data_IF_674163896014
#
_entry.id   IF_674163896014
#
_cell.length_a   1.000
_cell.length_b   1.000
_cell.length_c   1.000
_cell.angle_alpha   90.00
_cell.angle_beta   90.00
_cell.angle_gamma   90.00
#
_symmetry.space_group_name_H-M   'P 1'
#
loop_
_entity.id
_entity.type
_entity.pdbx_description
1 polymer ?
#
# COMPACT_ATOMS: atom_id res chain seq x y z
N UNK A 1 -20.34 -10.62 -5.02
CA UNK A 1 -18.97 -10.59 -5.27
C UNK A 1 -18.32 -9.09 -4.63
N UNK A 2 -17.26 -8.95 -4.17
CA UNK A 2 -16.79 -8.14 -3.66
C UNK A 2 -15.68 -7.07 -5.01
N UNK A 3 -15.71 -6.41 -4.93
CA UNK A 3 -14.95 -5.10 -5.62
C UNK A 3 -13.97 -4.70 -5.59
N UNK A 4 -12.31 -5.21 -5.48
CA UNK A 4 -11.30 -4.72 -5.15
C UNK A 4 -10.88 -3.54 -6.16
N UNK A 5 -10.30 -2.55 -5.95
CA UNK A 5 -9.57 -1.91 -6.99
C UNK A 5 -8.04 -1.66 -6.40
N UNK A 6 -6.94 -1.68 -7.42
CA UNK A 6 -5.95 -1.70 -7.32
C UNK A 6 -5.48 -0.79 -7.84
N UNK A 7 -4.37 0.55 -7.41
CA UNK A 7 -3.64 1.51 -7.91
C UNK A 7 -2.75 1.31 -7.54
N UNK A 8 -1.83 1.63 -9.06
CA UNK A 8 -0.52 0.93 -9.50
C UNK A 8 -0.49 -0.24 -9.47
N UNK A 9 -0.96 -0.98 -10.12
CA UNK A 9 -0.91 -2.78 -10.14
C UNK A 9 0.39 -3.28 -10.68
N UNK A 10 1.14 -2.62 -11.89
CA UNK A 10 2.90 -2.74 -12.03
C UNK A 10 3.51 -2.87 -11.18
N UNK A 11 3.29 -2.39 -10.08
CA UNK A 11 4.43 -2.33 -8.84
C UNK A 11 4.68 -3.89 -8.15
N UNK A 12 5.91 -4.20 -7.74
CA UNK A 12 6.39 -5.58 -7.47
C UNK A 12 5.74 -5.81 -6.63
N UNK A 13 5.07 -5.10 -5.38
CA UNK A 13 4.17 -5.86 -4.26
C UNK A 13 2.86 -5.91 -4.90
N UNK A 14 2.49 -4.79 -5.93
CA UNK A 14 1.11 -5.05 -6.13
C UNK A 14 0.37 -6.36 -7.45
N UNK A 15 1.87 -6.72 -8.42
CA UNK A 15 1.76 -7.88 -9.10
C UNK A 15 1.80 -9.42 -7.68
N UNK A 16 2.15 -9.16 -6.63
CA UNK A 16 2.52 -10.47 -5.69
C UNK A 16 1.02 -10.65 -5.28
N UNK A 17 0.59 -9.42 -5.16
CA UNK A 17 -0.88 -9.13 -4.48
C UNK A 17 -1.90 -9.87 -5.63
N UNK A 18 -1.63 -9.40 -6.64
CA UNK A 18 -2.51 -9.80 -7.44
C UNK A 18 -2.68 -11.47 -7.61
N UNK A 19 -1.45 -11.40 -8.16
CA UNK A 19 -0.90 -13.12 -8.63
C UNK A 19 -1.64 -14.05 -7.13
N UNK A 20 -1.62 -13.61 -5.71
CA UNK A 20 -1.74 -14.80 -4.51
C UNK A 20 -3.49 -14.72 -4.54
N UNK A 21 -3.64 -13.04 -4.74
CA UNK A 21 -5.70 -12.90 -4.76
C UNK A 21 -6.14 -14.22 -5.75
N UNK A 22 -5.43 -13.87 -7.12
CA UNK A 22 -6.30 -14.72 -8.12
C UNK A 22 -6.06 -16.10 -7.82
N UNK A 23 -4.78 -16.53 -7.25
CA UNK A 23 -4.56 -18.17 -6.88
C UNK A 23 -5.46 -18.65 -5.67
N UNK A 24 -5.77 -18.17 -4.94
CA UNK A 24 -6.14 -18.54 -3.67
C UNK A 24 -7.92 -18.58 -3.49
N UNK A 25 -8.78 -19.70 -3.47
CA UNK A 25 -9.80 -20.42 -3.47
C UNK A 25 -10.49 -18.73 -2.50
N UNK A 26 -9.84 -18.64 -1.29
CA UNK A 26 -10.18 -17.56 -0.11
C UNK A 26 -10.75 -16.20 -1.21
N UNK A 27 -10.73 -15.94 -1.98
CA UNK A 27 -10.83 -14.66 -2.72
C UNK A 27 -11.67 -14.96 -4.23
N UNK A 28 -12.19 -16.19 -3.76
CA UNK A 28 -13.32 -16.89 -5.06
C UNK A 28 -14.16 -15.81 -5.35
N UNK A 29 -14.66 -14.77 -4.34
CA UNK A 29 -15.66 -13.85 -4.64
C UNK A 29 -15.63 -12.78 -4.59
N UNK A 30 -13.98 -12.21 -5.19
CA UNK A 30 -13.25 -11.08 -5.66
C UNK A 30 -13.18 -10.91 -6.65
N UNK A 31 -13.50 -9.41 -7.13
CA UNK A 31 -12.80 -9.01 -8.77
C UNK A 31 -12.05 -7.91 -8.68
N UNK A 32 -11.31 -7.59 -9.40
CA UNK A 32 -10.58 -7.09 -9.38
C UNK A 32 -10.23 -6.17 -10.80
N UNK A 33 -10.35 -4.93 -10.17
CA UNK A 33 -10.32 -3.54 -11.16
C UNK A 33 -9.10 -3.12 -11.45
N UNK A 34 -8.19 -2.46 -12.06
CA UNK A 34 -7.14 -2.66 -11.70
C UNK A 34 -6.35 -1.09 -13.01
N UNK A 35 -6.23 -0.29 -12.25
CA UNK A 35 -6.15 1.57 -13.12
C UNK A 35 -4.53 1.41 -13.27
N UNK A 36 -4.00 1.67 -14.30
CA UNK A 36 -2.62 1.81 -14.52
C UNK A 36 -2.20 2.30 -15.86
N UNK A 37 -1.28 3.16 -16.15
CA UNK A 37 -0.68 4.24 -17.23
C UNK A 37 -0.21 3.05 -18.41
N UNK A 38 0.06 1.75 -17.90
CA UNK A 38 0.66 0.39 -18.79
C UNK A 38 -0.06 -0.47 -18.63
N UNK A 39 -1.56 -0.94 -19.33
CA UNK A 39 -1.88 -2.47 -19.02
C UNK A 39 -1.00 -3.05 -19.73
N UNK A 40 0.04 -2.75 -20.73
CA UNK A 40 0.30 -3.69 -21.49
C UNK A 40 1.64 -4.65 -20.64
N UNK A 41 1.91 -4.23 -19.18
CA UNK A 41 2.93 -4.95 -18.21
C UNK A 41 2.04 -5.90 -17.71
N UNK A 42 0.96 -5.84 -17.38
CA UNK A 42 -0.09 -6.65 -17.39
C UNK A 42 -0.54 -7.86 -17.82
N UNK A 43 -0.83 -7.44 -19.41
CA UNK A 43 -1.72 -8.99 -20.27
C UNK A 43 -1.23 -10.31 -19.37
N UNK A 44 -0.11 -10.87 -18.94
CA UNK A 44 0.19 -12.14 -18.30
C UNK A 44 -0.95 -12.38 -17.42
N UNK A 45 -1.00 -11.27 -16.39
CA UNK A 45 -2.02 -11.43 -14.97
C UNK A 45 -3.44 -10.96 -15.12
N UNK A 46 -4.29 -10.25 -16.20
CA UNK A 46 -4.84 -10.31 -16.78
C UNK A 46 -6.05 -11.30 -17.58
N UNK A 47 -5.89 -12.19 -17.34
CA UNK A 47 -6.01 -13.34 -17.99
C UNK A 47 -7.43 -14.05 -17.12
N UNK A 48 -8.40 -14.20 -17.48
CA UNK A 48 -9.74 -14.67 -16.84
C UNK A 48 -10.44 -13.50 -16.58
N UNK A 49 -12.04 -13.77 -15.84
CA UNK A 49 -13.24 -12.97 -16.15
C UNK A 49 -13.08 -12.03 -14.71
N UNK A 50 -12.72 -12.53 -13.67
CA UNK A 50 -12.09 -11.63 -12.43
C UNK A 50 -11.48 -10.43 -12.90
N UNK A 51 -10.91 -9.94 -13.66
CA UNK A 51 -9.88 -9.15 -13.79
C UNK A 51 -10.73 -8.05 -14.99
N UNK A 52 -10.94 -6.93 -14.66
CA UNK A 52 -10.74 -5.54 -15.59
C UNK A 52 -9.58 -4.79 -15.52
N UNK A 53 -9.08 -4.15 -16.31
CA UNK A 53 -7.86 -3.65 -16.48
C UNK A 53 -8.77 -1.97 -16.90
N UNK A 54 -8.36 -1.42 -16.50
CA UNK A 54 -8.86 0.09 -16.55
C UNK A 54 -7.64 1.24 -17.02
N UNK A 55 -7.26 1.60 -18.62
CA UNK A 55 -5.94 2.73 -18.52
C UNK A 55 -6.73 3.92 -17.89
N UNK A 56 -5.50 4.41 -17.10
CA UNK A 56 -5.56 5.86 -16.78
C UNK A 56 -4.17 6.01 -15.34
N UNK A 57 -4.16 6.99 -15.49
CA UNK A 57 -3.60 7.31 -13.85
C UNK A 57 -4.58 7.62 -12.79
N UNK A 58 -4.05 7.19 -11.60
CA UNK A 58 -4.48 7.90 -10.23
C UNK A 58 -4.61 8.74 -9.84
N UNK A 59 -3.59 10.11 -10.67
CA UNK A 59 -3.24 11.55 -10.64
C UNK A 59 -4.65 11.94 -11.03
N UNK A 60 -5.23 11.31 -12.00
CA UNK A 60 -6.66 12.00 -12.56
C UNK A 60 -7.65 11.56 -12.01
N UNK A 61 -8.68 12.61 -11.59
CA UNK A 61 -9.99 11.97 -10.50
C UNK A 61 -10.68 11.45 -11.05
N UNK A 62 -11.10 11.71 -12.56
CA UNK A 62 -12.20 11.42 -13.04
C UNK A 62 -12.23 9.51 -13.42
N UNK A 63 -10.40 9.39 -13.47
CA UNK A 63 -10.38 7.61 -13.62
C UNK A 63 -10.67 7.07 -12.24
N UNK A 64 -10.26 7.82 -11.54
CA UNK A 64 -10.28 7.24 -9.84
C UNK A 64 -11.61 6.85 -9.38
N UNK A 65 -12.91 8.24 -9.92
CA UNK A 65 -14.13 7.73 -9.58
C UNK A 65 -14.80 6.71 -10.64
N UNK A 66 -14.18 6.64 -11.61
CA UNK A 66 -14.51 5.56 -12.57
C UNK A 66 -14.53 4.46 -11.71
N UNK A 67 -13.10 3.95 -11.65
CA UNK A 67 -12.97 2.72 -11.09
C UNK A 67 -13.33 2.42 -9.56
N UNK A 68 -13.29 3.33 -9.10
CA UNK A 68 -13.56 3.34 -7.67
C UNK A 68 -15.32 3.11 -7.41
N UNK A 69 -15.84 3.26 -8.66
CA UNK A 69 -17.27 3.10 -8.15
C UNK A 69 -17.91 1.68 -7.46
N UNK A 70 -18.76 1.43 -6.58
CA UNK A 70 -19.00 0.55 -6.01
C UNK A 70 -18.05 -0.40 -5.47
N UNK A 71 -16.76 0.17 -5.15
CA UNK A 71 -15.70 -0.65 -4.65
C UNK A 71 -15.71 -0.79 -2.98
N UNK A 72 -15.51 -2.07 -2.71
CA UNK A 72 -15.59 -2.17 -1.43
C UNK A 72 -14.24 -2.12 -0.79
N UNK A 73 -13.22 -2.11 -1.28
CA UNK A 73 -11.86 -1.85 -0.89
C UNK A 73 -11.12 -1.19 -2.06
N UNK A 74 -10.10 -0.35 -1.61
CA UNK A 74 -8.75 0.39 -2.79
C UNK A 74 -7.64 0.06 -2.21
N UNK A 75 -6.72 -0.83 -2.68
CA UNK A 75 -5.44 -0.89 -2.36
C UNK A 75 -4.49 0.62 -3.52
N UNK A 76 -3.57 1.18 -2.95
CA UNK A 76 -2.71 1.79 -3.44
C UNK A 76 -1.33 1.38 -3.02
N UNK A 77 -1.00 0.23 -4.18
CA UNK A 77 0.15 0.12 -3.91
C UNK A 77 1.53 0.71 -4.57
N UNK A 78 1.59 1.77 -4.09
CA UNK A 78 2.81 2.66 -4.08
C UNK A 78 2.71 3.76 -2.67
N UNK A 79 3.75 4.65 -2.66
CA UNK A 79 4.15 5.31 -1.72
C UNK A 79 3.38 6.94 -2.82
N UNK A 80 2.17 7.55 -1.53
CA UNK A 80 2.16 9.10 -2.29
C UNK A 80 2.99 10.33 -2.05
N UNK A 81 3.97 9.99 -2.41
CA UNK A 81 5.53 10.75 -1.87
C UNK A 81 5.96 12.17 -2.75
N UNK A 82 5.01 12.46 -3.69
CA UNK A 82 4.90 13.72 -4.40
C UNK A 82 4.38 15.18 -4.12
N UNK A 83 4.82 15.95 -4.15
CA UNK A 83 4.30 17.38 -4.00
C UNK A 83 2.36 17.61 -4.38
N UNK A 84 1.81 17.78 -3.53
CA UNK A 84 0.33 17.76 -3.67
C UNK A 84 -0.07 16.89 -3.10
N UNK A 85 0.45 16.09 -3.16
CA UNK A 85 -0.13 14.48 -2.74
C UNK A 85 -1.69 14.06 -3.63
N UNK A 86 -1.89 13.91 -5.08
CA UNK A 86 -2.77 14.06 -5.93
C UNK A 86 -3.74 13.11 -5.76
N UNK A 87 -2.97 11.96 -5.27
CA UNK A 87 -3.80 10.35 -5.39
C UNK A 87 -4.13 10.16 -3.71
N UNK A 88 -3.47 10.58 -3.19
CA UNK A 88 -4.55 10.86 -2.06
C UNK A 88 -5.15 11.75 -1.67
N UNK A 89 -5.30 12.50 -2.17
CA UNK A 89 -6.42 13.77 -2.12
C UNK A 89 -7.68 13.89 -3.15
N UNK A 90 -7.10 12.89 -4.26
CA UNK A 90 -8.09 12.20 -5.28
C UNK A 90 -9.14 10.59 -4.54
N UNK A 91 -8.52 10.07 -3.55
CA UNK A 91 -8.78 9.02 -2.87
C UNK A 91 -9.97 9.62 -1.92
N UNK A 92 -9.92 10.68 -1.04
CA UNK A 92 -10.30 10.78 -0.68
C UNK A 92 -11.93 11.55 -0.81
N UNK A 93 -11.66 12.42 -2.24
CA UNK A 93 -12.64 13.16 -2.76
C UNK A 93 -13.57 12.17 -3.59
N UNK A 94 -12.93 11.05 -4.42
CA UNK A 94 -13.56 9.82 -4.61
C UNK A 94 -14.55 8.51 -3.67
N UNK A 95 -13.79 8.40 -2.28
CA UNK A 95 -14.81 8.15 -1.64
C UNK A 95 -15.82 9.03 -0.98
N UNK A 96 -16.10 10.03 -0.34
CA UNK A 96 -16.75 11.07 -0.31
C UNK A 96 -18.01 10.72 -1.26
N UNK A 97 -17.61 10.86 -3.26
CA UNK A 97 -18.62 10.68 -3.92
C UNK A 97 -18.91 9.36 -4.14
N UNK A 98 -18.32 7.92 -3.95
CA UNK A 98 -18.34 6.88 -4.23
C UNK A 98 -19.17 5.99 -3.18
N UNK A 99 -18.63 6.46 -1.85
CA UNK A 99 -19.47 5.93 -0.77
C UNK A 99 -18.05 4.58 0.11
N UNK A 100 -16.90 3.96 -0.63
CA UNK A 100 -16.21 3.30 -0.19
C UNK A 100 -15.53 4.25 0.75
N UNK A 101 -15.42 3.36 1.52
CA UNK A 101 -14.50 3.93 3.19
C UNK A 101 -12.80 3.25 3.05
N UNK A 102 -13.40 1.82 2.89
CA UNK A 102 -11.74 0.82 2.78
C UNK A 102 -10.63 1.02 1.90
N UNK A 103 -10.06 1.37 2.60
CA UNK A 103 -8.46 2.07 2.08
C UNK A 103 -6.65 1.04 2.10
N UNK A 104 -6.34 0.37 2.05
CA UNK A 104 -4.47 0.15 2.11
C UNK A 104 -3.57 1.11 1.16
N UNK A 105 -3.06 1.70 2.17
CA UNK A 105 -1.84 2.63 1.62
C UNK A 105 -0.52 1.73 1.55
N UNK A 106 0.56 1.70 0.77
CA UNK A 106 2.13 1.57 1.10
C UNK A 106 2.36 2.80 1.85
N UNK A 107 2.87 2.96 2.53
CA UNK A 107 3.93 3.84 2.82
C UNK A 107 5.43 3.98 3.61
N UNK A 108 6.04 4.72 4.16
CA UNK A 108 7.50 5.16 4.74
C UNK A 108 7.59 4.20 6.21
N UNK A 109 8.80 3.81 6.25
CA UNK A 109 9.20 3.79 7.76
C UNK A 109 9.69 5.32 7.43
N UNK A 110 9.33 5.64 9.06
CA UNK A 110 10.15 7.01 9.10
C UNK A 110 9.20 7.88 9.67
N UNK A 111 8.15 7.81 8.78
CA UNK A 111 6.96 8.62 8.84
C UNK A 111 6.67 9.53 10.27
N UNK A 112 7.02 9.09 11.08
CA UNK A 112 6.07 9.88 12.20
C UNK A 112 7.74 10.08 13.15
N UNK A 113 8.50 9.79 12.65
CA UNK A 113 10.07 10.04 13.17
C UNK A 113 10.36 8.73 14.47
N UNK A 114 9.67 7.80 14.01
CA UNK A 114 9.63 6.94 14.64
C UNK A 114 10.81 5.45 15.06
N UNK A 115 11.63 5.96 14.18
CA UNK A 115 13.21 5.18 13.99
C UNK A 115 13.77 5.37 14.85
N UNK A 116 14.70 4.74 15.57
CA UNK A 116 15.48 5.48 17.14
C UNK A 116 16.74 5.60 16.15
N UNK A 117 17.63 6.31 16.97
CA UNK A 117 18.95 6.06 16.51
C UNK A 117 19.53 6.61 15.47
N UNK A 118 20.96 5.44 14.92
CA UNK A 118 21.30 5.50 13.51
C UNK A 118 20.85 5.20 12.38
N UNK A 119 19.73 4.08 12.50
CA UNK A 119 19.23 3.75 11.50
C UNK A 119 18.44 4.93 11.30
N UNK A 120 17.57 5.33 11.75
CA UNK A 120 16.69 6.91 11.95
C UNK A 120 17.02 7.62 11.20
N UNK A 121 18.63 8.30 11.49
CA UNK A 121 19.40 9.16 11.06
C UNK A 121 19.64 8.99 9.36
N UNK A 122 20.24 7.75 9.30
CA UNK A 122 20.50 7.36 7.78
C UNK A 122 18.82 6.95 6.91
N UNK A 123 18.19 6.81 7.59
CA UNK A 123 16.64 6.78 6.45
C UNK A 123 16.29 7.98 6.31
N UNK A 124 16.30 9.43 7.76
CA UNK A 124 16.24 10.85 7.22
C UNK A 124 17.14 11.64 5.55
N UNK A 125 18.55 10.76 6.16
CA UNK A 125 19.23 11.49 5.01
C UNK A 125 19.05 10.87 3.61
N UNK A 126 18.81 9.25 3.72
CA UNK A 126 18.95 8.88 1.99
C UNK A 126 17.53 8.86 1.84
N UNK A 127 15.96 9.09 2.39
CA UNK A 127 15.17 9.20 1.43
C UNK A 127 14.88 10.77 1.88
N UNK A 128 15.75 11.77 2.13
CA UNK A 128 14.92 13.13 2.67
C UNK A 128 13.51 14.07 2.64
N UNK A 129 13.54 15.05 2.86
CA UNK A 129 12.83 15.68 3.41
C UNK A 129 11.34 15.73 1.73
N UNK A 130 12.36 15.76 0.72
CA UNK A 130 11.53 16.04 -0.06
C UNK A 130 10.36 14.90 -0.82
N UNK A 131 10.79 13.56 0.31
CA UNK A 131 9.73 12.49 -0.12
C UNK A 131 9.20 12.35 1.19
N UNK A 132 9.61 12.41 2.25
CA UNK A 132 8.56 12.45 3.67
C UNK A 132 7.90 13.17 3.96
N UNK A 133 7.95 14.77 3.38
CA UNK A 133 6.97 15.45 3.82
C UNK A 133 6.00 15.33 2.66
N UNK A 134 5.84 14.99 1.74
CA UNK A 134 5.07 14.69 0.74
C UNK A 134 3.96 13.53 1.29
N UNK A 135 5.02 12.22 1.67
CA UNK A 135 4.06 11.28 2.42
C UNK A 135 3.66 11.70 3.58
N UNK A 136 4.23 12.33 4.72
CA UNK A 136 3.09 12.78 5.86
C UNK A 136 2.23 12.85 5.19
N UNK A 137 2.19 14.32 4.56
CA UNK A 137 0.91 15.17 3.79
C UNK A 137 -0.18 13.78 3.35
N UNK A 138 -0.05 12.71 2.46
CA UNK A 138 -0.69 11.68 2.02
C UNK A 138 -1.33 11.39 3.49
N UNK A 139 -0.85 10.59 3.89
CA UNK A 139 -0.94 9.96 5.59
C UNK A 139 -1.96 11.34 6.15
N UNK A 140 -1.85 11.95 6.29
CA UNK A 140 -2.83 12.84 7.24
C UNK A 140 -3.47 13.35 5.98
N UNK A 141 -4.01 13.22 4.99
CA UNK A 141 -5.14 13.18 4.42
C UNK A 141 -6.37 12.34 4.71
N UNK A 142 -5.76 10.51 4.50
CA UNK A 142 -6.36 9.88 4.95
C UNK A 142 -6.58 9.65 6.21
N UNK A 143 -5.95 10.18 7.71
CA UNK A 143 -6.02 10.01 8.64
C UNK A 143 -7.27 11.07 9.16
N UNK A 144 -7.32 12.14 8.33
CA UNK A 144 -8.77 13.37 8.18
C UNK A 144 -9.58 12.87 7.86
N UNK A 145 -9.76 12.22 6.49
CA UNK A 145 -10.85 11.67 6.13
C UNK A 145 -10.98 10.87 6.77
N UNK A 146 -12.78 10.50 7.33
CA UNK A 146 -13.22 9.63 7.57
C UNK A 146 -12.99 7.75 7.19
N UNK A 147 -11.86 7.77 6.76
CA UNK A 147 -11.76 6.45 6.00
C UNK A 147 -11.68 5.54 6.84
N UNK A 148 -11.59 4.49 6.36
CA UNK A 148 -11.23 2.83 7.11
C UNK A 148 -9.72 2.83 6.46
N UNK A 149 -8.96 3.64 7.10
CA UNK A 149 -7.19 3.55 6.45
C UNK A 149 -6.74 2.53 6.80
N UNK A 150 -5.47 1.71 6.30
CA UNK A 150 -4.80 1.26 6.55
C UNK A 150 -3.38 1.64 6.60
N UNK A 151 -2.70 2.71 6.87
CA UNK A 151 -0.97 2.50 5.94
C UNK A 151 -0.31 1.51 6.53
N UNK A 152 0.62 0.94 5.64
CA UNK A 152 1.67 0.54 5.60
C UNK A 152 3.11 0.86 5.70
N UNK A 153 4.03 0.87 6.85
CA UNK A 153 5.04 1.85 7.20
C UNK A 153 6.24 0.43 6.49
N UNK A 154 7.09 0.73 5.56
CA UNK A 154 7.75 -0.25 4.94
C UNK A 154 9.22 0.44 4.64
N UNK A 155 10.41 -0.51 5.94
CA UNK A 155 11.70 -0.26 5.52
C UNK A 155 12.31 -0.70 4.31
N UNK A 156 13.82 -0.69 3.76
CA UNK A 156 14.07 -1.37 2.84
C UNK A 156 13.38 -2.45 1.99
N UNK A 157 13.16 -2.38 0.83
CA UNK A 157 12.86 -3.45 0.11
C UNK A 157 13.87 -4.89 -0.58
N UNK A 158 13.53 -6.14 0.21
CA UNK A 158 14.18 -7.25 -0.61
C UNK A 158 13.19 -8.20 -1.59
N UNK A 159 13.90 -9.13 -2.35
CA UNK A 159 13.47 -10.27 -3.33
C UNK A 159 13.75 -11.32 -2.21
N UNK A 160 13.66 -11.21 -0.87
CA UNK A 160 13.48 -12.43 -0.46
C UNK A 160 12.40 -13.13 -0.53
N UNK A 161 12.38 -15.15 -0.59
CA UNK A 161 10.83 -15.71 -1.21
C UNK A 161 10.53 -15.87 -0.02
N UNK A 162 10.92 -15.44 1.33
CA UNK A 162 10.33 -16.21 2.78
C UNK A 162 9.35 -14.63 2.82
N UNK A 163 8.14 -15.38 3.22
CA UNK A 163 6.74 -14.40 4.25
C UNK A 163 7.26 -14.26 5.19
N UNK A 164 8.18 -13.42 6.44
CA UNK A 164 8.58 -12.99 7.56
C UNK A 164 8.51 -11.52 7.96
N UNK A 165 7.91 -11.60 9.17
CA UNK A 165 7.67 -9.78 9.27
C UNK A 165 7.17 -9.89 11.24
N UNK A 166 7.26 -8.95 11.61
CA UNK A 166 6.78 -8.77 12.80
C UNK A 166 6.23 -6.77 12.31
N UNK A 167 5.36 -6.21 13.25
CA UNK A 167 4.80 -5.00 13.22
C UNK A 167 4.58 -4.21 14.43
N UNK A 168 4.59 -3.24 13.85
CA UNK A 168 5.11 -2.32 15.21
C UNK A 168 3.89 -1.32 14.75
N UNK A 169 2.93 -0.62 15.67
CA UNK A 169 1.79 0.49 15.85
C UNK A 169 2.32 1.59 15.74
N UNK A 170 1.40 2.62 15.50
CA UNK A 170 1.97 4.04 15.14
C UNK A 170 2.56 4.91 16.04
N UNK A 171 2.46 4.15 17.10
CA UNK A 171 3.12 5.20 18.42
C UNK A 171 4.03 4.26 18.79
N UNK A 172 4.40 3.27 18.36
CA UNK A 172 5.54 2.17 18.82
C UNK A 172 6.70 2.81 18.20
N UNK A 173 7.78 2.05 18.62
CA UNK A 173 9.14 2.52 18.04
C UNK A 173 9.38 1.32 17.04
N UNK A 174 10.03 1.85 15.52
CA UNK A 174 10.19 1.28 14.18
C UNK A 174 11.30 0.46 14.53
N UNK A 175 11.29 -1.03 15.03
CA UNK A 175 12.05 -2.13 14.85
C UNK A 175 12.59 -2.33 13.18
N UNK A 176 13.79 -2.77 13.00
CA UNK A 176 14.15 -3.52 11.64
C UNK A 176 14.40 -2.70 10.40
N UNK A 177 15.27 -2.88 9.95
CA UNK A 177 16.16 -2.40 8.20
C UNK A 177 15.47 -2.62 7.29
N UNK A 178 15.29 -3.89 7.05
CA UNK A 178 14.53 -4.45 5.34
C UNK A 178 13.24 -5.70 5.83
N UNK A 179 12.78 -5.39 4.80
CA UNK A 179 11.59 -6.46 4.82
C UNK A 179 11.32 -6.92 2.99
N UNK A 180 11.02 -8.43 3.42
CA UNK A 180 10.61 -8.56 1.75
C UNK A 180 9.57 -8.63 1.21
N UNK A 181 9.42 -8.31 0.05
CA UNK A 181 8.22 -8.17 -1.01
C UNK A 181 7.26 -8.92 -0.45
N UNK A 182 7.40 -10.23 -0.63
CA UNK A 182 6.93 -11.02 -0.11
C UNK A 182 5.68 -10.95 1.19
N UNK A 183 6.44 -10.73 2.12
CA UNK A 183 5.91 -10.01 3.09
C UNK A 183 4.93 -9.17 3.26
N UNK A 184 5.46 -7.59 2.64
CA UNK A 184 4.54 -6.75 2.65
C UNK A 184 3.14 -7.51 1.96
N UNK A 185 3.07 -8.08 0.78
CA UNK A 185 1.71 -8.26 0.02
C UNK A 185 1.35 -9.50 0.85
N UNK A 186 1.57 -10.14 1.72
CA UNK A 186 1.33 -11.50 2.73
C UNK A 186 0.11 -10.30 3.64
N UNK A 187 1.26 -9.42 4.33
CA UNK A 187 -0.03 -8.48 5.03
C UNK A 187 -0.97 -8.01 4.48
N UNK A 188 -0.95 -7.18 2.74
CA UNK A 188 -2.10 -7.04 2.30
C UNK A 188 -2.97 -7.66 2.00
N UNK A 189 -2.98 -8.96 2.10
CA UNK A 189 -3.29 -10.25 1.39
C UNK A 189 -4.80 -10.56 3.01
N UNK A 190 -3.61 -10.35 3.92
CA UNK A 190 -4.56 -10.69 5.56
C UNK A 190 -5.27 -9.47 5.82
N UNK A 191 -5.35 -8.38 5.13
CA UNK A 191 -6.42 -6.95 5.00
C UNK A 191 -6.97 -7.35 4.02
N UNK A 192 -7.06 -8.04 2.84
CA UNK A 192 -7.75 -7.93 1.80
C UNK A 192 -9.06 -9.17 2.34
N UNK A 193 -8.44 -10.30 3.00
CA UNK A 193 -9.44 -11.55 3.30
C UNK A 193 -10.11 -11.07 4.61
N UNK A 194 -9.48 -10.12 5.52
CA UNK A 194 -10.27 -10.05 6.60
C UNK A 194 -10.43 -7.96 6.77
N UNK A 195 -11.00 -7.33 6.21
CA UNK A 195 -10.37 -5.83 5.94
C UNK A 195 -11.21 -5.01 7.20
N UNK A 196 -11.69 -5.76 8.32
CA UNK A 196 -11.81 -5.00 8.97
C UNK A 196 -10.19 -5.14 10.19
N UNK A 197 -9.27 -5.90 9.62
CA UNK A 197 -7.95 -6.04 10.49
C UNK A 197 -7.31 -4.40 10.33
N UNK A 198 -6.62 -3.93 11.17
CA UNK A 198 -6.18 -2.74 11.48
C UNK A 198 -6.63 -1.63 10.01
N UNK A 199 -7.86 -1.63 10.70
CA UNK A 199 -9.04 -0.49 10.21
C UNK A 199 -8.23 1.27 11.89
N UNK A 200 -8.44 1.77 10.65
CA UNK A 200 -7.78 3.28 11.01
C UNK A 200 -6.45 3.01 11.79
N UNK A 201 -5.31 2.33 11.42
CA UNK A 201 -4.34 2.04 12.00
C UNK A 201 -2.83 2.24 10.64
N UNK A 202 -2.03 2.76 11.10
CA UNK A 202 -0.80 2.82 10.76
C UNK A 202 0.49 1.74 11.35
N UNK A 203 0.46 0.96 10.37
CA UNK A 203 1.50 -0.49 11.08
C UNK A 203 2.72 -0.27 9.71
N UNK A 204 3.63 -0.43 11.40
CA UNK A 204 5.03 -0.58 10.58
C UNK A 204 5.56 -2.00 10.08
N UNK A 205 6.43 -2.67 9.14
CA UNK A 205 5.97 -3.95 8.75
C UNK A 205 8.28 -3.89 8.37
N UNK A 206 8.54 -4.93 9.37
CA UNK A 206 10.05 -5.29 8.85
C UNK A 206 10.08 -6.40 9.38
N UNK A 207 11.62 -7.15 8.95
CA UNK A 207 11.93 -8.30 9.33
C UNK A 207 12.26 -8.73 10.64
N UNK A 208 11.71 -9.16 11.40
CA UNK A 208 12.42 -9.47 12.94
C UNK A 208 14.19 -9.61 12.48
N UNK A 209 14.91 -10.30 12.33
CA UNK A 209 15.82 -10.70 12.17
C UNK A 209 16.81 -9.28 11.64
N UNK A 210 16.26 -8.49 11.00
CA UNK A 210 17.21 -7.24 10.93
C UNK A 210 16.99 -6.32 12.12
N UNK A 211 16.59 -6.85 12.96
CA UNK A 211 16.74 -5.73 13.67
C UNK A 211 17.92 -5.35 14.83
N UNK A 212 17.87 -4.07 15.01
CA UNK A 212 19.71 -3.79 15.59
C UNK A 212 20.37 -3.21 14.54
N UNK A 213 20.10 -3.48 13.12
CA UNK A 213 20.91 -3.17 12.06
C UNK A 213 20.88 -2.01 11.89
N UNK A 214 22.07 -1.16 11.64
CA UNK A 214 22.51 0.24 11.44
C UNK A 214 22.02 0.95 9.70
N UNK A 215 21.86 -0.19 9.11
CA UNK A 215 21.51 -0.38 7.98
C UNK A 215 20.42 -0.87 6.74
N UNK A 216 20.18 -1.37 5.72
CA UNK A 216 19.22 -2.10 4.67
C UNK A 216 20.01 -3.76 5.31
N UNK A 217 20.04 -4.49 5.45
CA UNK A 217 20.18 -5.97 4.40
C UNK A 217 19.52 -6.41 3.51
N UNK A 218 20.10 -7.25 2.15
CA UNK A 218 19.34 -7.49 1.06
C UNK A 218 19.62 -8.74 0.63
#
# INVERSE_FOLDING_TARGET
>A
MKKYVILHPTGRISRLVIKHLLADPQFSDVELELLTQRPELLADLAKGDRIKLTEGAATDLDKILAVTKDADLVFLGKVDDKKFTVISKNLVKASQENGFDRVIELSLAGLYYEIPGEFGTWVDEWVGSGRFLPAREAAHRLEEADLDYTLIRMPALTDWPDVKYSLTGRYDEFVGTSVSRASVADLVLKIMADPSQYSQASVGISQPETAGYVRPVY
#
